data_IF_058915914333
#
_entry.id   IF_058915914333
#
_cell.length_a   1.000
_cell.length_b   1.000
_cell.length_c   1.000
_cell.angle_alpha   90.00
_cell.angle_beta   90.00
_cell.angle_gamma   90.00
#
_symmetry.space_group_name_H-M   'P 1'
#
loop_
_entity.id
_entity.type
_entity.pdbx_description
1 polymer ?
#
# COMPACT_ATOMS: atom_id res chain seq x y z
N UNK A 1 7.02 16.50 6.13
CA UNK A 1 6.08 15.71 5.76
C UNK A 1 6.57 16.49 4.10
N UNK A 2 6.82 18.02 4.21
CA UNK A 2 7.43 18.11 2.60
C UNK A 2 9.08 16.95 1.62
N UNK A 3 9.33 16.51 3.03
CA UNK A 3 10.89 16.05 2.69
C UNK A 3 10.68 15.07 2.16
N UNK A 4 9.65 13.89 3.06
CA UNK A 4 9.57 12.62 2.23
C UNK A 4 8.58 12.41 0.97
N UNK A 5 8.17 13.71 0.31
CA UNK A 5 6.99 13.58 -0.53
C UNK A 5 5.13 13.37 -0.25
N UNK A 6 5.04 13.69 0.83
CA UNK A 6 3.54 13.04 1.31
C UNK A 6 3.17 14.11 1.97
N UNK A 7 2.58 15.03 1.08
CA UNK A 7 2.36 16.11 2.01
C UNK A 7 0.75 16.42 2.25
N UNK A 8 0.68 16.45 3.58
CA UNK A 8 -0.48 15.84 4.32
C UNK A 8 -0.38 14.83 5.37
N UNK A 9 0.47 13.70 5.05
CA UNK A 9 0.36 12.40 5.41
C UNK A 9 1.42 12.67 6.55
N UNK A 10 0.86 12.35 8.19
CA UNK A 10 1.64 12.15 9.24
C UNK A 10 2.78 11.36 9.35
N UNK A 11 3.81 11.13 8.76
CA UNK A 11 4.98 10.05 9.03
C UNK A 11 5.34 10.11 10.29
N UNK A 12 5.37 8.89 10.92
CA UNK A 12 5.69 8.63 12.30
C UNK A 12 7.15 8.20 12.06
N UNK A 13 7.93 8.11 10.97
CA UNK A 13 9.28 7.61 11.08
C UNK A 13 9.80 8.37 9.91
N UNK A 14 10.86 8.24 8.99
CA UNK A 14 11.70 8.12 7.44
C UNK A 14 12.89 7.70 7.89
N UNK A 15 13.14 7.09 6.69
CA UNK A 15 14.15 6.69 6.26
C UNK A 15 14.86 7.85 5.22
N UNK A 16 16.37 7.65 5.01
CA UNK A 16 16.81 8.20 4.51
C UNK A 16 18.41 7.54 4.36
N UNK A 17 18.54 6.76 3.60
CA UNK A 17 19.74 5.42 3.37
C UNK A 17 20.14 4.82 4.67
N UNK A 18 20.71 4.91 5.28
CA UNK A 18 21.70 4.91 6.53
C UNK A 18 21.25 5.81 7.85
N UNK A 19 20.07 6.59 8.24
CA UNK A 19 19.68 7.37 8.89
C UNK A 19 18.55 7.44 8.89
N UNK A 20 18.14 6.80 9.86
CA UNK A 20 16.42 6.69 10.66
C UNK A 20 16.16 8.06 11.56
N UNK A 21 15.10 8.30 11.14
CA UNK A 21 14.34 9.24 11.57
C UNK A 21 12.96 8.83 12.52
N UNK A 22 12.58 8.90 14.11
CA UNK A 22 11.60 8.83 14.55
C UNK A 22 11.21 9.58 15.23
N UNK A 23 9.29 9.59 14.88
CA UNK A 23 9.00 10.59 16.30
C UNK A 23 8.86 9.96 17.38
N UNK A 24 9.27 10.72 18.44
CA UNK A 24 9.73 10.27 19.94
C UNK A 24 8.03 9.57 20.59
N UNK A 25 8.17 8.68 21.29
CA UNK A 25 6.97 8.15 22.07
C UNK A 25 6.11 9.47 23.08
N UNK A 26 6.70 10.60 23.58
CA UNK A 26 6.53 11.69 24.04
C UNK A 26 5.95 12.45 23.63
N UNK A 27 6.00 12.31 22.38
CA UNK A 27 5.20 13.86 21.28
C UNK A 27 3.90 13.11 20.78
N UNK A 28 4.11 11.58 20.33
CA UNK A 28 3.37 11.04 20.04
C UNK A 28 3.23 9.58 20.14
N UNK A 29 1.86 9.41 20.89
CA UNK A 29 1.98 7.95 21.55
C UNK A 29 1.72 7.05 20.62
N UNK A 30 2.44 6.13 20.17
CA UNK A 30 2.51 5.06 19.35
C UNK A 30 3.46 3.76 19.63
N UNK A 31 3.11 3.09 18.76
CA UNK A 31 4.25 1.58 18.96
C UNK A 31 5.26 1.94 18.61
N UNK A 32 6.35 2.66 18.92
CA UNK A 32 7.45 3.00 18.18
C UNK A 32 8.55 1.88 17.46
N UNK A 33 8.07 0.96 18.42
CA UNK A 33 8.84 -0.40 17.69
C UNK A 33 8.33 -1.02 16.43
N UNK A 34 6.91 -1.07 15.92
CA UNK A 34 6.39 -1.14 14.85
C UNK A 34 6.68 -0.14 14.21
N UNK A 35 7.26 0.92 14.31
CA UNK A 35 7.78 2.02 13.34
C UNK A 35 9.35 2.33 13.03
N UNK A 36 10.23 1.64 14.40
CA UNK A 36 11.43 1.55 13.87
C UNK A 36 11.85 0.07 13.46
N UNK A 37 10.66 -0.79 13.56
CA UNK A 37 11.22 -1.89 12.89
C UNK A 37 10.77 -1.95 10.57
N UNK A 38 9.56 -0.77 10.50
CA UNK A 38 9.12 -0.44 9.20
C UNK A 38 10.36 0.47 8.43
N UNK A 39 11.02 0.98 9.45
CA UNK A 39 12.32 2.21 8.81
C UNK A 39 13.42 1.08 8.33
N UNK A 40 13.50 0.33 9.71
CA UNK A 40 14.48 -0.79 9.33
C UNK A 40 14.74 -1.99 7.97
N UNK A 41 13.41 -1.80 7.96
CA UNK A 41 12.81 -2.83 6.49
C UNK A 41 13.80 -1.74 5.23
N UNK A 42 13.27 -0.58 5.08
CA UNK A 42 13.58 0.35 4.27
C UNK A 42 15.03 0.52 4.13
N UNK A 43 16.03 0.11 5.27
CA UNK A 43 17.58 0.21 4.94
C UNK A 43 17.74 -0.38 4.45
N UNK A 44 17.17 -2.24 4.64
CA UNK A 44 17.94 -3.17 4.38
C UNK A 44 17.17 -3.25 2.56
N UNK A 45 16.18 -2.66 1.97
CA UNK A 45 15.62 -2.49 0.53
C UNK A 45 16.37 -1.91 0.01
N UNK A 46 16.74 -0.63 0.42
CA UNK A 46 17.28 0.57 -0.45
C UNK A 46 19.21 0.18 -0.18
N UNK A 47 19.53 -0.41 0.90
CA UNK A 47 20.78 -0.48 0.32
C UNK A 47 21.06 -2.06 -0.40
N UNK A 48 20.05 -3.16 -0.50
CA UNK A 48 20.35 -4.38 -1.25
C UNK A 48 20.03 -3.86 -2.94
N UNK A 49 19.69 -2.78 -3.07
CA UNK A 49 18.92 -2.52 -4.33
C UNK A 49 20.22 -0.97 -4.87
N UNK A 50 20.93 -0.73 -3.88
CA UNK A 50 21.40 0.55 -4.50
C UNK A 50 20.84 1.91 -4.65
N UNK A 51 19.70 1.65 -3.77
CA UNK A 51 18.23 2.92 -3.72
C UNK A 51 17.82 2.71 -5.06
N UNK A 52 17.63 1.93 -5.75
CA UNK A 52 16.60 1.53 -7.17
C UNK A 52 15.42 1.08 -6.97
N UNK A 53 15.07 0.39 -5.55
CA UNK A 53 13.84 -0.13 -5.22
C UNK A 53 12.42 0.85 -5.62
N UNK A 54 11.49 0.52 -6.09
CA UNK A 54 10.46 0.93 -6.96
C UNK A 54 9.51 1.44 -5.12
N UNK A 55 8.86 2.30 -4.84
CA UNK A 55 8.42 2.63 -3.50
C UNK A 55 7.00 1.72 -3.16
N UNK A 56 6.25 1.07 -4.27
CA UNK A 56 5.41 0.04 -3.84
C UNK A 56 6.34 -0.90 -3.10
N UNK A 57 7.22 -1.64 -3.66
CA UNK A 57 8.17 -2.75 -3.23
C UNK A 57 8.94 -2.54 -1.30
N UNK A 58 9.25 -1.33 -1.71
CA UNK A 58 10.37 -0.85 -0.02
C UNK A 58 8.76 -1.06 0.74
N UNK A 59 7.22 -0.27 0.41
CA UNK A 59 6.83 -0.24 1.16
C UNK A 59 5.88 -0.81 1.80
N UNK A 60 6.18 -2.28 0.38
CA UNK A 60 5.25 -3.32 0.31
C UNK A 60 5.73 -4.25 1.76
N UNK A 61 6.97 -4.10 1.58
CA UNK A 61 8.17 -5.15 2.16
C UNK A 61 8.17 -4.71 3.71
N UNK A 62 8.58 -3.36 4.09
CA UNK A 62 8.26 -2.72 5.42
C UNK A 62 7.26 -3.11 6.11
N UNK A 63 5.87 -3.45 5.56
CA UNK A 63 4.61 -3.65 5.69
C UNK A 63 4.47 -5.10 6.11
N UNK A 64 4.81 -6.06 5.31
CA UNK A 64 4.90 -7.69 5.30
C UNK A 64 5.45 -7.35 7.03
N UNK A 65 6.85 -6.73 6.77
CA UNK A 65 7.95 -7.55 7.80
C UNK A 65 7.17 -7.27 9.16
N UNK A 66 6.69 -5.81 9.35
CA UNK A 66 5.50 -5.53 10.59
C UNK A 66 4.68 -6.89 10.92
N UNK A 67 3.78 -7.46 10.40
CA UNK A 67 3.31 -8.65 10.66
C UNK A 67 3.60 -9.72 10.58
N UNK A 68 5.19 -10.08 10.09
CA UNK A 68 5.93 -11.29 9.82
C UNK A 68 6.77 -11.24 10.93
N UNK A 69 7.25 -10.64 11.95
CA UNK A 69 7.79 -10.17 13.27
C UNK A 69 6.81 -10.28 14.00
N UNK A 70 5.96 -9.64 14.71
CA UNK A 70 4.77 -9.54 15.01
C UNK A 70 3.25 -9.41 14.47
N UNK A 71 2.47 -10.99 14.64
CA UNK A 71 1.11 -10.54 14.25
C UNK A 71 0.50 -9.87 14.53
N UNK A 72 0.25 -8.90 15.74
CA UNK A 72 -0.25 -8.02 16.56
C UNK A 72 -0.07 -6.47 15.62
N UNK A 73 1.35 -6.60 14.80
CA UNK A 73 1.56 -5.44 14.47
C UNK A 73 1.44 -5.27 12.90
N UNK A 74 0.37 -6.12 12.63
CA UNK A 74 -0.77 -6.36 11.47
C UNK A 74 -1.27 -5.12 10.83
N UNK A 75 -1.31 -4.48 10.40
CA UNK A 75 -2.35 -3.39 9.48
C UNK A 75 -3.30 -4.24 9.51
N UNK A 76 -5.12 -3.87 9.61
CA UNK A 76 -6.11 -4.00 9.06
C UNK A 76 -6.71 -3.52 8.28
N UNK A 77 -6.38 -3.69 7.44
CA UNK A 77 -7.31 -2.79 6.24
C UNK A 77 -8.07 -3.95 5.42
N UNK A 78 -8.19 -4.83 5.94
CA UNK A 78 -8.88 -6.06 4.99
C UNK A 78 -10.36 -5.90 4.04
N UNK A 79 -11.13 -4.71 5.51
CA UNK A 79 -12.37 -4.26 4.59
C UNK A 79 -12.16 -3.24 3.57
N UNK A 80 -11.37 -2.55 3.91
CA UNK A 80 -11.18 -1.09 3.11
C UNK A 80 -10.48 -1.56 1.43
N UNK A 81 -9.53 -2.80 1.86
CA UNK A 81 -9.02 -3.13 0.67
C UNK A 81 -10.15 -3.80 -0.53
N UNK A 82 -11.11 -4.77 0.35
CA UNK A 82 -11.90 -5.67 -0.54
C UNK A 82 -12.67 -4.79 -1.10
N UNK A 83 -12.99 -3.68 -0.38
CA UNK A 83 -13.87 -2.27 -1.21
C UNK A 83 -12.72 -1.65 -2.43
N UNK A 84 -12.03 -1.69 -1.68
CA UNK A 84 -11.28 -0.55 -3.16
C UNK A 84 -11.02 -2.19 -4.20
N UNK A 85 -10.78 -3.09 -3.86
CA UNK A 85 -10.85 -4.11 -4.79
C UNK A 85 -12.23 -4.16 -5.49
N UNK A 86 -13.22 -4.39 -4.75
CA UNK A 86 -14.73 -4.33 -5.51
C UNK A 86 -14.90 -3.02 -6.27
N UNK A 87 -14.49 -2.45 -5.98
CA UNK A 87 -14.82 -0.77 -6.89
C UNK A 87 -13.58 -0.48 -7.68
N UNK A 88 -12.86 -1.43 -8.13
CA UNK A 88 -11.85 -1.19 -9.28
C UNK A 88 -11.32 0.07 -8.85
N UNK A 89 -10.67 0.59 -8.09
CA UNK A 89 -9.50 1.43 -7.52
C UNK A 89 -8.48 0.69 -6.97
N UNK A 90 -8.09 -0.51 -6.62
CA UNK A 90 -6.44 -0.86 -6.93
C UNK A 90 -6.34 -0.60 -8.17
N UNK A 91 -4.76 0.08 -7.95
CA UNK A 91 -3.71 0.09 -8.70
C UNK A 91 -3.48 -1.43 -9.84
N UNK A 92 -2.76 -1.70 -10.88
CA UNK A 92 -2.05 -2.21 -11.30
C UNK A 92 -0.62 -2.05 -10.82
N UNK A 93 0.15 -3.28 -10.96
CA UNK A 93 1.30 -2.92 -10.25
C UNK A 93 2.42 -2.44 -11.06
N UNK A 94 2.37 -1.76 -12.64
CA UNK A 94 2.67 -0.83 -13.20
C UNK A 94 2.80 0.74 -12.88
N UNK A 95 1.30 0.77 -11.97
CA UNK A 95 0.38 1.56 -11.77
C UNK A 95 0.82 1.87 -10.09
N UNK A 96 1.22 1.18 -9.69
CA UNK A 96 1.15 1.34 -8.17
C UNK A 96 2.19 2.22 -7.16
N UNK A 97 3.14 3.10 -7.62
CA UNK A 97 3.97 3.79 -7.39
C UNK A 97 3.54 5.53 -7.72
N UNK A 98 2.10 5.44 -8.59
CA UNK A 98 1.05 6.89 -8.34
C UNK A 98 0.39 6.87 -7.20
N UNK A 99 0.27 5.95 -6.15
CA UNK A 99 -1.16 5.84 -5.78
C UNK A 99 -0.26 6.51 -4.53
N UNK A 100 1.16 6.77 -4.23
CA UNK A 100 1.87 6.93 -3.64
C UNK A 100 2.36 8.71 -3.91
N UNK A 101 2.43 8.83 -5.21
CA UNK A 101 3.12 10.40 -5.50
C UNK A 101 1.62 10.93 -5.99
N UNK A 102 0.78 10.68 -6.32
CA UNK A 102 -0.60 11.09 -6.89
C UNK A 102 -1.51 10.31 -6.80
N UNK A 103 -1.67 10.38 -5.52
CA UNK A 103 -3.29 9.52 -5.22
C UNK A 103 -4.38 10.23 -5.71
N UNK A 104 -5.33 9.93 -6.19
CA UNK A 104 -6.88 9.96 -6.75
C UNK A 104 -8.12 10.67 -5.79
N UNK A 105 -7.72 9.59 -4.58
CA UNK A 105 -8.73 10.03 -3.11
C UNK A 105 -7.60 9.67 -2.27
N UNK A 106 -8.90 10.41 -0.81
CA UNK A 106 -8.02 10.24 0.42
C UNK A 106 -7.22 9.28 1.05
N UNK A 107 -7.97 7.69 1.04
CA UNK A 107 -7.29 6.73 1.11
C UNK A 107 -5.81 5.95 0.10
N UNK A 108 -5.96 6.56 -0.86
CA UNK A 108 -5.05 5.69 -1.73
C UNK A 108 -3.53 5.50 -1.35
N UNK A 109 -3.26 6.39 -0.56
CA UNK A 109 -1.81 6.02 -0.15
C UNK A 109 -1.82 5.10 0.50
N UNK A 110 -2.49 4.59 1.60
CA UNK A 110 -2.92 3.86 2.97
C UNK A 110 -3.10 2.95 2.01
N UNK A 111 -4.23 2.65 1.23
CA UNK A 111 -4.29 1.34 0.04
C UNK A 111 -3.39 0.74 -0.59
N UNK A 112 -2.44 2.11 -1.05
CA UNK A 112 -1.09 1.69 -1.83
C UNK A 112 0.26 0.99 -1.03
N UNK A 113 0.32 1.31 0.09
CA UNK A 113 0.77 0.68 1.60
C UNK A 113 0.16 -0.60 1.89
N UNK A 114 -0.87 -1.01 1.74
CA UNK A 114 -1.64 -2.50 1.97
C UNK A 114 -1.25 -3.49 0.78
N UNK A 115 -1.83 -2.59 -0.45
CA UNK A 115 -1.88 -3.20 -1.54
C UNK A 115 -0.21 -3.91 -2.05
N UNK A 116 0.53 -2.86 -1.82
CA UNK A 116 2.09 -3.16 -2.43
C UNK A 116 2.63 -4.55 -0.97
N UNK A 117 1.82 -4.74 0.01
CA UNK A 117 1.89 -5.59 1.06
C UNK A 117 1.28 -6.72 0.61
N UNK A 118 -0.07 -6.95 -0.12
CA UNK A 118 -0.69 -8.12 -0.43
C UNK A 118 -0.23 -8.49 -1.65
N UNK A 119 0.70 -7.33 -2.52
CA UNK A 119 1.79 -8.24 -3.60
C UNK A 119 2.89 -8.97 -3.26
N UNK A 120 3.05 -8.77 -2.30
CA UNK A 120 4.26 -8.97 -1.47
C UNK A 120 3.97 -10.96 -1.13
N UNK A 121 2.87 -10.28 -0.58
CA UNK A 121 2.31 -11.58 0.19
C UNK A 121 1.87 -12.62 -0.84
N UNK A 122 1.50 -12.55 -1.88
CA UNK A 122 0.93 -13.27 -3.15
C UNK A 122 2.35 -13.75 -3.42
N UNK A 123 3.14 -13.07 -3.68
CA UNK A 123 4.56 -13.18 -4.63
C UNK A 123 4.95 -14.57 -3.48
N UNK A 124 5.18 -14.33 -1.94
CA UNK A 124 6.15 -15.23 -1.16
C UNK A 124 5.11 -16.72 -0.79
N UNK A 125 2.99 -16.57 -1.27
CA UNK A 125 2.69 -17.68 -0.73
C UNK A 125 2.78 -18.30 -2.31
N UNK A 126 2.93 -17.94 -3.18
CA UNK A 126 2.84 -18.80 -4.39
C UNK A 126 4.04 -19.28 -5.03
N UNK A 127 5.11 -18.35 -4.72
CA UNK A 127 7.01 -19.16 -5.69
C UNK A 127 8.05 -18.96 -4.39
N UNK A 128 6.87 -18.43 -3.14
CA UNK A 128 8.52 -18.77 -1.86
C UNK A 128 9.22 -16.89 -1.72
N UNK A 129 9.21 -16.41 -0.93
CA UNK A 129 10.62 -15.59 -0.45
C UNK A 129 11.25 -15.54 -1.54
N UNK A 130 12.59 -16.07 -2.02
CA UNK A 130 13.69 -15.93 -2.65
C UNK A 130 13.26 -15.23 -3.73
N UNK A 131 11.99 -15.49 -4.38
CA UNK A 131 11.59 -14.37 -5.38
C UNK A 131 11.61 -12.81 -5.35
N UNK A 132 11.40 -12.96 -3.94
CA UNK A 132 11.79 -11.07 -3.25
C UNK A 132 13.04 -10.71 -3.87
N UNK A 133 13.87 -12.01 -3.17
CA UNK A 133 15.06 -11.31 -3.16
C UNK A 133 15.66 -11.80 -4.81
N UNK A 134 15.08 -12.16 -5.60
CA UNK A 134 15.61 -11.97 -6.79
C UNK A 134 15.03 -10.74 -8.00
N UNK A 135 13.87 -10.32 -7.33
CA UNK A 135 13.62 -8.96 -7.72
C UNK A 135 14.23 -7.64 -6.90
N UNK A 136 14.91 -7.90 -6.02
CA UNK A 136 15.58 -7.12 -5.24
C UNK A 136 17.01 -6.87 -5.80
N UNK A 137 17.24 -8.08 -6.42
CA UNK A 137 18.56 -7.95 -7.14
C UNK A 137 18.31 -7.23 -8.50
N UNK A 138 17.53 -7.82 -9.20
CA UNK A 138 16.70 -6.96 -10.80
C UNK A 138 17.04 -5.10 -10.72
N UNK A 139 16.45 -5.32 -9.61
CA UNK A 139 16.65 -4.09 -8.86
C UNK A 139 17.89 -2.95 -8.70
N UNK A 140 18.38 -3.47 -7.95
CA UNK A 140 20.03 -3.66 -7.89
C UNK A 140 20.89 -3.50 -9.29
N UNK A 141 20.32 -4.39 -10.17
CA UNK A 141 20.75 -4.18 -11.78
C UNK A 141 20.46 -2.97 -12.94
N UNK A 142 19.59 -1.92 -12.31
CA UNK A 142 18.77 -1.15 -12.59
C UNK A 142 17.94 -1.57 -13.49
N UNK A 143 17.02 -3.06 -13.38
CA UNK A 143 16.08 -3.02 -14.39
C UNK A 143 15.03 -2.38 -14.26
N UNK A 144 13.93 -2.59 -15.07
CA UNK A 144 12.67 -2.03 -15.06
C UNK A 144 11.96 -3.67 -14.27
N UNK A 145 10.53 -3.33 -13.59
CA UNK A 145 9.48 -3.97 -13.04
C UNK A 145 9.46 -4.62 -14.16
N UNK A 146 8.62 -4.48 -15.37
CA UNK A 146 8.95 -5.45 -16.23
C UNK A 146 9.95 -6.18 -17.24
N UNK A 147 11.03 -5.88 -17.25
CA UNK A 147 12.06 -6.52 -17.17
C UNK A 147 12.46 -7.45 -15.73
N UNK A 148 12.55 -7.28 -14.82
CA UNK A 148 12.42 -8.37 -14.09
C UNK A 148 11.26 -9.34 -13.61
N UNK A 149 10.16 -8.66 -13.98
CA UNK A 149 9.31 -10.11 -13.47
C UNK A 149 8.91 -10.83 -15.37
N UNK A 150 9.50 -10.48 -15.96
CA UNK A 150 9.72 -11.58 -17.61
C UNK A 150 11.12 -12.29 -17.27
N UNK A 151 12.32 -12.04 -16.22
CA UNK A 151 13.02 -12.69 -15.87
C UNK A 151 13.05 -13.81 -14.69
N UNK A 152 12.51 -13.51 -13.86
CA UNK A 152 12.19 -13.76 -12.57
C UNK A 152 10.81 -14.72 -12.39
N UNK A 153 9.84 -14.41 -13.32
CA UNK A 153 8.30 -15.37 -13.14
C UNK A 153 8.15 -16.06 -14.76
N UNK A 154 8.81 -15.26 -15.73
CA UNK A 154 8.50 -16.09 -16.96
C UNK A 154 7.05 -15.53 -17.70
N UNK A 155 6.67 -14.33 -17.13
CA UNK A 155 5.42 -13.17 -17.60
C UNK A 155 5.48 -12.44 -17.78
N UNK A 156 4.24 -11.67 -18.16
CA UNK A 156 4.33 -10.30 -18.27
C UNK A 156 3.50 -9.37 -16.89
N UNK A 157 3.53 -8.15 -16.73
CA UNK A 157 3.06 -7.36 -15.63
C UNK A 157 1.45 -7.70 -15.64
N UNK A 158 0.75 -7.56 -17.14
CA UNK A 158 -0.57 -7.82 -17.18
C UNK A 158 -1.16 -9.76 -16.96
N UNK A 159 -0.59 -10.20 -17.12
CA UNK A 159 -0.83 -11.75 -16.07
C UNK A 159 -0.16 -11.59 -15.29
N UNK A 160 0.46 -11.41 -14.75
CA UNK A 160 0.62 -11.09 -13.17
C UNK A 160 -0.78 -10.27 -11.95
N UNK A 161 -0.95 -9.66 -12.80
CA UNK A 161 -2.15 -8.56 -12.26
C UNK A 161 -2.98 -9.51 -12.02
N UNK A 162 -3.75 -10.13 -13.60
CA UNK A 162 -4.74 -11.37 -13.57
C UNK A 162 -4.32 -12.05 -12.30
N UNK A 163 -3.59 -12.44 -12.24
CA UNK A 163 -3.26 -13.81 -11.23
C UNK A 163 -3.23 -12.94 -9.27
N UNK A 164 -2.29 -11.83 -9.33
CA UNK A 164 -2.93 -10.96 -8.30
C UNK A 164 -4.64 -10.39 -7.95
N UNK A 165 -4.93 -10.02 -8.80
CA UNK A 165 -6.46 -9.83 -8.81
C UNK A 165 -7.04 -11.16 -8.44
N UNK A 166 -7.14 -12.21 -8.67
CA UNK A 166 -7.87 -13.50 -8.48
C UNK A 166 -7.34 -13.96 -7.29
N UNK A 167 -6.20 -13.58 -7.10
CA UNK A 167 -6.07 -13.90 -5.71
C UNK A 167 -6.23 -13.19 -4.25
N UNK A 168 -6.25 -12.04 -4.93
CA UNK A 168 -7.32 -11.22 -4.00
C UNK A 168 -8.85 -11.59 -3.87
N UNK A 169 -9.75 -11.85 -5.05
CA UNK A 169 -10.89 -12.08 -5.66
C UNK A 169 -10.83 -13.46 -3.98
N UNK A 170 -10.00 -14.00 -4.18
CA UNK A 170 -10.04 -15.66 -3.10
C UNK A 170 -10.19 -15.16 -1.88
N UNK A 171 -9.14 -14.49 -2.00
CA UNK A 171 -9.17 -13.70 -0.46
C UNK A 171 -10.14 -12.87 0.36
N UNK A 172 -10.72 -12.01 -0.01
CA UNK A 172 -12.20 -11.61 0.58
C UNK A 172 -12.92 -12.75 0.64
N UNK A 173 -13.27 -13.32 -0.61
CA UNK A 173 -14.17 -14.26 -0.26
C UNK A 173 -14.19 -15.61 1.20
N UNK A 174 -12.78 -16.15 1.46
CA UNK A 174 -12.10 -17.05 2.21
C UNK A 174 -12.32 -16.22 3.34
N UNK A 175 -12.04 -15.06 3.98
CA UNK A 175 -12.15 -14.09 5.16
C UNK A 175 -13.71 -14.02 4.86
N UNK A 176 -14.63 -14.30 4.23
CA UNK A 176 -15.96 -13.72 4.75
C UNK A 176 -15.97 -12.23 4.82
N UNK A 177 -15.32 -11.49 3.77
CA UNK A 177 -15.74 -9.97 3.88
C UNK A 177 -16.86 -9.55 2.94
N UNK A 178 -17.46 -9.11 3.26
CA UNK A 178 -18.65 -7.72 2.50
C UNK A 178 -17.77 -6.62 2.17
N UNK A 179 -17.63 -6.77 0.87
CA UNK A 179 -16.76 -5.07 0.61
C UNK A 179 -18.50 -4.36 0.32
N UNK A 180 -18.08 -3.58 1.06
CA UNK A 180 -19.11 -1.78 0.58
C UNK A 180 -18.33 -1.39 -0.89
N UNK A 181 -19.36 -1.43 -1.92
CA UNK A 181 -19.35 -0.88 -3.34
C UNK A 181 -19.72 0.33 -2.71
N UNK A 182 -19.20 1.08 -2.74
CA UNK A 182 -19.28 2.58 -2.92
C UNK A 182 -19.72 2.96 -4.64
N UNK A 183 -20.76 3.18 -4.98
CA UNK A 183 -21.27 4.06 -5.81
C UNK A 183 -20.25 5.55 -6.09
N UNK A 184 -19.43 5.71 -7.28
CA UNK A 184 -19.15 6.74 -7.46
C UNK A 184 -20.05 7.95 -7.99
N UNK A 185 -21.55 7.77 -8.26
CA UNK A 185 -22.52 8.73 -8.26
C UNK A 185 -22.81 9.47 -7.00
N UNK A 186 -22.84 7.62 -5.81
CA UNK A 186 -23.14 8.55 -4.74
C UNK A 186 -22.19 9.67 -4.01
N UNK A 187 -20.95 9.59 -4.16
CA UNK A 187 -19.90 10.29 -3.85
C UNK A 187 -20.63 11.84 -4.44
N UNK A 188 -20.28 11.55 -5.84
CA UNK A 188 -20.51 12.91 -6.58
C UNK A 188 -22.23 13.72 -6.05
N UNK A 189 -23.10 12.94 -6.27
CA UNK A 189 -24.35 13.46 -5.25
C UNK A 189 -24.33 14.10 -3.76
N UNK A 190 -23.79 13.77 -3.44
CA UNK A 190 -23.24 13.92 -1.83
C UNK A 190 -22.67 15.83 -2.01
N UNK A 191 -21.62 15.44 -2.50
CA UNK A 191 -20.84 16.59 -3.05
C UNK A 191 -21.88 17.92 -3.53
N UNK A 192 -22.55 17.18 -3.92
CA UNK A 192 -23.36 18.15 -4.75
C UNK A 192 -24.33 18.33 -3.96
N UNK A 193 -25.05 18.14 -2.92
CA UNK A 193 -25.41 18.28 -1.98
C UNK A 193 -25.15 19.21 -0.77
N UNK A 194 -24.10 18.89 -1.05
CA UNK A 194 -23.44 19.85 0.29
C UNK A 194 -22.55 21.24 -0.72
N UNK A 195 -22.52 21.14 -1.11
CA UNK A 195 -22.31 22.58 -2.07
C UNK A 195 -23.48 23.71 -2.00
N UNK A 196 -24.87 22.90 -1.92
CA UNK A 196 -25.66 23.97 -1.56
C UNK A 196 -26.01 24.03 -0.03
N UNK A 197 -25.69 22.72 0.81
CA UNK A 197 -25.97 23.15 2.25
C UNK A 197 -24.68 22.57 2.99
N UNK A 198 -23.41 23.44 2.72
CA UNK A 198 -22.10 23.00 3.46
C UNK A 198 -21.87 22.94 4.84
N UNK A 199 -23.03 22.85 5.52
CA UNK A 199 -23.39 22.53 7.10
C UNK A 199 -24.12 21.45 7.72
N UNK A 200 -24.42 20.82 6.31
CA UNK A 200 -24.94 19.49 6.78
C UNK A 200 -24.70 18.11 7.09
N UNK A 201 -24.48 18.52 8.62
CA UNK A 201 -23.63 16.87 9.60
C UNK A 201 -24.01 15.64 9.03
N UNK A 202 -25.26 15.42 8.68
CA UNK A 202 -26.04 14.01 8.00
C UNK A 202 -24.83 13.74 6.85
N UNK A 203 -25.32 14.48 5.92
CA UNK A 203 -24.66 14.87 4.25
C UNK A 203 -22.84 14.67 4.45
N UNK A 204 -22.77 15.41 5.36
CA UNK A 204 -21.04 15.35 5.75
C UNK A 204 -20.61 14.03 6.50
N UNK A 205 -21.19 13.66 7.44
CA UNK A 205 -20.84 12.30 7.81
C UNK A 205 -21.17 10.99 6.63
N UNK A 206 -22.47 11.13 5.95
CA UNK A 206 -22.75 10.10 4.92
C UNK A 206 -21.25 10.04 3.81
N UNK A 207 -20.77 11.20 3.44
CA UNK A 207 -19.78 11.56 2.43
C UNK A 207 -18.61 10.94 3.16
N UNK A 208 -18.67 11.15 4.83
CA UNK A 208 -17.32 10.72 5.27
C UNK A 208 -17.17 9.16 5.27
N UNK A 209 -18.24 8.48 5.26
CA UNK A 209 -18.44 6.97 5.27
C UNK A 209 -18.25 6.60 3.44
N UNK A 210 -18.44 7.11 3.05
CA UNK A 210 -17.89 7.18 1.03
C UNK A 210 -17.05 6.88 1.55
N UNK A 211 -16.30 7.81 1.78
CA UNK A 211 -14.62 8.07 1.58
C UNK A 211 -13.64 7.35 2.56
N UNK A 212 -14.32 6.71 3.99
CA UNK A 212 -14.02 5.79 4.65
C UNK A 212 -13.80 4.25 4.10
#
# INVERSE_FOLDING_TARGET
>A
ARIVGLAGFPATGACFGNLVALTTPKALPQNWGVVAWHEFAHVITLHATHHHVPRWLTEGLSVFEEGSEYPFWTRRFEVELGSAYASGRLLTLAELDFGFSKPKYPMQVLMSYYQGCMVVRYITKRWGFEKILDILKGYKENKTTRQIFREVFKMELEEFDKGFFKYLDDWVKSNGLVPLVVEESLADELQLDLEDDPGNIEKLLELAWVYY
#
